data_IF_903216468219
#
_entry.id   IF_903216468219
#
_cell.length_a   1.000
_cell.length_b   1.000
_cell.length_c   1.000
_cell.angle_alpha   90.00
_cell.angle_beta   90.00
_cell.angle_gamma   90.00
#
_symmetry.space_group_name_H-M   'P 1'
#
loop_
_entity.id
_entity.type
_entity.pdbx_description
1 polymer ?
#
# COMPACT_ATOMS: atom_id res chain seq x y z
N UNK A 1 -24.73 -11.82 -12.41
CA UNK A 1 -25.31 -10.91 -11.59
C UNK A 1 -26.43 -11.17 -13.11
N UNK A 2 -27.65 -10.97 -12.65
CA UNK A 2 -28.78 -11.00 -13.18
C UNK A 2 -28.74 -10.32 -14.45
N UNK A 3 -29.21 -10.42 -15.74
CA UNK A 3 -29.36 -9.35 -16.89
C UNK A 3 -28.12 -8.59 -16.95
N UNK A 4 -26.53 -8.83 -16.75
CA UNK A 4 -25.18 -8.38 -17.17
C UNK A 4 -25.26 -8.34 -18.30
N UNK A 5 -25.20 -9.52 -19.07
CA UNK A 5 -25.12 -9.60 -20.26
C UNK A 5 -26.58 -9.94 -21.21
N UNK A 6 -26.32 -9.21 -22.69
CA UNK A 6 -27.33 -9.26 -23.51
C UNK A 6 -27.44 -10.64 -24.22
N UNK A 7 -28.72 -10.62 -24.83
CA UNK A 7 -28.78 -12.17 -25.26
C UNK A 7 -27.75 -12.97 -26.34
N UNK A 8 -27.34 -11.93 -27.18
CA UNK A 8 -26.38 -12.45 -27.96
C UNK A 8 -25.08 -12.38 -27.51
N UNK A 9 -24.76 -11.86 -26.17
CA UNK A 9 -23.12 -12.15 -26.12
C UNK A 9 -23.19 -13.34 -24.91
N UNK A 10 -24.56 -13.86 -24.27
CA UNK A 10 -24.70 -15.19 -23.90
C UNK A 10 -24.50 -16.28 -24.40
N UNK A 11 -25.00 -16.05 -25.70
CA UNK A 11 -24.70 -17.19 -27.06
C UNK A 11 -23.35 -17.60 -27.26
N UNK A 12 -22.36 -16.21 -27.10
CA UNK A 12 -21.04 -16.31 -27.60
C UNK A 12 -20.52 -17.27 -26.44
N UNK A 13 -20.64 -16.63 -24.81
CA UNK A 13 -19.84 -16.99 -23.92
C UNK A 13 -20.46 -18.62 -23.92
N UNK A 14 -21.98 -18.66 -24.06
CA UNK A 14 -21.74 -20.31 -23.93
C UNK A 14 -21.30 -20.96 -25.19
N UNK A 15 -20.64 -21.23 -26.03
CA UNK A 15 -20.06 -21.19 -26.94
C UNK A 15 -18.61 -21.46 -26.73
N UNK A 16 -18.07 -20.34 -26.18
CA UNK A 16 -16.46 -20.36 -25.71
C UNK A 16 -16.24 -21.49 -24.55
N UNK A 17 -17.34 -21.29 -23.47
CA UNK A 17 -17.30 -22.85 -22.27
C UNK A 17 -17.26 -23.87 -22.79
N UNK A 18 -18.24 -24.04 -24.08
CA UNK A 18 -18.82 -25.36 -24.31
C UNK A 18 -17.71 -26.09 -24.43
N UNK A 19 -16.38 -26.37 -24.87
CA UNK A 19 -15.64 -27.42 -25.25
C UNK A 19 -14.93 -27.62 -24.26
N UNK A 20 -14.55 -26.98 -22.51
CA UNK A 20 -14.20 -26.85 -21.23
C UNK A 20 -15.40 -27.68 -20.68
N UNK A 21 -16.91 -27.25 -20.96
CA UNK A 21 -17.46 -28.35 -20.15
C UNK A 21 -18.11 -29.66 -20.45
N UNK A 22 -17.83 -29.89 -22.69
CA UNK A 22 -17.40 -30.79 -22.70
C UNK A 22 -16.22 -31.91 -22.36
N UNK A 23 -15.03 -31.52 -21.40
CA UNK A 23 -14.26 -32.19 -20.97
C UNK A 23 -14.37 -32.51 -19.65
N UNK A 24 -15.25 -30.90 -18.94
CA UNK A 24 -15.64 -31.62 -17.34
C UNK A 24 -16.51 -32.05 -17.56
N UNK A 25 -17.14 -32.75 -18.15
CA UNK A 25 -18.42 -33.79 -18.44
C UNK A 25 -19.88 -33.45 -18.00
N UNK A 26 -19.95 -32.22 -18.28
CA UNK A 26 -20.99 -31.08 -18.14
C UNK A 26 -22.05 -31.67 -18.92
N UNK A 27 -23.38 -31.40 -19.14
CA UNK A 27 -24.18 -31.65 -20.21
C UNK A 27 -24.17 -30.33 -21.05
N UNK A 28 -24.33 -30.39 -22.07
CA UNK A 28 -24.36 -29.21 -22.96
C UNK A 28 -25.55 -28.58 -23.53
N UNK A 29 -26.39 -28.56 -22.44
CA UNK A 29 -27.44 -27.83 -22.50
C UNK A 29 -27.31 -26.48 -22.27
N UNK A 30 -27.78 -25.25 -22.81
CA UNK A 30 -27.60 -23.44 -22.79
C UNK A 30 -27.74 -23.41 -20.98
N UNK A 31 -28.72 -24.05 -20.02
CA UNK A 31 -28.81 -23.51 -18.56
C UNK A 31 -27.55 -24.36 -17.81
N UNK A 32 -27.37 -25.30 -18.44
CA UNK A 32 -25.75 -26.53 -17.78
C UNK A 32 -24.69 -25.83 -18.34
N UNK A 33 -24.27 -25.16 -19.47
CA UNK A 33 -23.22 -24.83 -20.16
C UNK A 33 -23.25 -22.79 -19.35
N UNK A 34 -24.59 -22.09 -19.29
CA UNK A 34 -24.45 -21.12 -18.00
C UNK A 34 -24.23 -21.43 -16.86
N UNK A 35 -24.57 -22.37 -16.19
CA UNK A 35 -24.08 -22.56 -14.91
C UNK A 35 -22.35 -23.35 -14.56
N UNK A 36 -22.36 -23.31 -15.97
CA UNK A 36 -20.63 -23.97 -15.70
C UNK A 36 -19.68 -22.74 -15.58
N UNK A 37 -20.11 -22.31 -16.73
CA UNK A 37 -19.48 -20.51 -16.83
C UNK A 37 -19.46 -19.78 -15.85
N UNK A 38 -20.98 -19.61 -14.56
CA UNK A 38 -21.20 -19.34 -13.41
C UNK A 38 -19.99 -19.91 -12.92
N UNK A 39 -19.93 -21.22 -12.35
CA UNK A 39 -18.99 -21.93 -11.52
C UNK A 39 -17.75 -21.86 -11.60
N UNK A 40 -17.18 -21.71 -13.38
CA UNK A 40 -15.79 -21.22 -13.57
C UNK A 40 -15.35 -19.69 -13.03
N UNK A 41 -15.96 -18.78 -12.92
CA UNK A 41 -16.17 -17.71 -12.67
C UNK A 41 -15.79 -17.32 -11.28
N UNK A 42 -17.02 -18.54 -10.67
CA UNK A 42 -16.69 -18.43 -9.13
C UNK A 42 -15.46 -18.81 -8.67
N UNK A 43 -14.79 -19.70 -9.85
CA UNK A 43 -13.62 -20.37 -9.03
C UNK A 43 -12.12 -19.46 -9.56
N UNK A 44 -12.18 -18.52 -10.59
CA UNK A 44 -11.29 -18.64 -11.13
C UNK A 44 -11.05 -16.70 -10.87
N UNK A 45 -12.12 -15.39 -10.62
CA UNK A 45 -12.40 -14.70 -10.46
C UNK A 45 -12.27 -14.20 -8.61
N UNK A 46 -10.98 -13.21 -8.18
CA UNK A 46 -10.84 -12.99 -6.87
C UNK A 46 -11.21 -11.67 -6.97
N UNK A 47 -11.96 -10.66 -6.11
CA UNK A 47 -12.05 -9.81 -6.43
C UNK A 47 -11.88 -9.13 -5.14
N UNK A 48 -10.59 -7.95 -4.72
CA UNK A 48 -10.38 -7.13 -4.06
C UNK A 48 -10.44 -5.95 -3.87
N UNK A 49 -11.33 -5.37 -2.97
CA UNK A 49 -11.70 -4.14 -2.62
C UNK A 49 -11.43 -3.12 -1.21
N UNK A 50 -10.30 -2.61 -1.90
CA UNK A 50 -10.01 -1.41 -0.53
C UNK A 50 -11.13 -0.33 -0.53
N UNK A 51 -11.20 -0.27 0.49
CA UNK A 51 -12.05 0.84 1.41
C UNK A 51 -11.51 1.78 2.29
N UNK A 52 -11.78 2.82 2.22
CA UNK A 52 -11.48 3.64 3.80
C UNK A 52 -12.66 3.40 4.46
N UNK A 53 -12.47 3.20 5.52
CA UNK A 53 -13.32 3.71 6.94
C UNK A 53 -13.79 4.95 7.37
N UNK A 54 -12.98 6.01 6.60
CA UNK A 54 -12.90 7.13 7.44
C UNK A 54 -14.45 7.76 6.62
N UNK A 55 -15.29 8.51 7.52
CA UNK A 55 -16.09 8.89 6.94
C UNK A 55 -17.66 8.23 7.20
N UNK A 56 -18.78 8.35 6.92
CA UNK A 56 -20.68 7.85 6.81
C UNK A 56 -20.50 6.85 5.54
N UNK A 57 -19.47 7.53 4.56
CA UNK A 57 -19.08 6.82 2.99
C UNK A 57 -19.40 5.14 2.84
N UNK A 58 -18.47 5.25 3.90
CA UNK A 58 -17.85 2.93 4.10
C UNK A 58 -19.44 2.52 4.42
N UNK A 59 -20.32 2.65 5.82
CA UNK A 59 -21.26 2.26 6.39
C UNK A 59 -22.04 2.32 5.56
N UNK A 60 -22.71 3.64 4.70
CA UNK A 60 -23.28 3.67 3.57
C UNK A 60 -23.12 2.52 2.45
N UNK A 61 -21.81 2.22 2.29
CA UNK A 61 -21.90 0.90 1.22
C UNK A 61 -21.67 -0.13 1.78
N UNK A 62 -21.51 -0.09 2.78
CA UNK A 62 -22.23 -1.74 3.21
C UNK A 62 -23.34 -1.54 3.41
N UNK A 63 -24.38 -1.26 4.29
CA UNK A 63 -25.86 -1.46 4.17
C UNK A 63 -26.27 -1.73 3.02
N UNK A 64 -25.95 -0.89 1.80
CA UNK A 64 -26.61 -0.96 0.48
C UNK A 64 -26.17 -2.40 -0.50
N UNK A 65 -25.27 -3.07 0.23
CA UNK A 65 -24.10 -3.84 -0.09
C UNK A 65 -23.84 -4.88 0.63
N UNK A 66 -24.93 -5.89 1.55
CA UNK A 66 -24.72 -6.39 2.62
C UNK A 66 -23.63 -7.76 2.07
N UNK A 67 -23.57 -8.65 0.76
CA UNK A 67 -22.27 -9.33 0.19
C UNK A 67 -21.61 -8.56 0.44
N UNK A 68 -20.61 -7.70 1.02
CA UNK A 68 -19.68 -7.06 1.10
C UNK A 68 -18.95 -7.52 2.53
N UNK A 69 -19.74 -8.11 3.29
CA UNK A 69 -20.02 -8.27 4.70
C UNK A 69 -19.99 -10.29 4.52
N UNK A 70 -21.18 -10.18 4.07
CA UNK A 70 -21.23 -12.12 4.01
C UNK A 70 -20.48 -12.91 3.00
N UNK A 71 -20.21 -12.72 2.30
CA UNK A 71 -19.65 -12.74 1.08
C UNK A 71 -17.56 -12.34 1.14
N UNK A 72 -17.02 -11.93 1.32
CA UNK A 72 -16.26 -10.76 1.69
C UNK A 72 -15.33 -11.48 2.95
N UNK A 73 -13.82 -11.62 3.15
CA UNK A 73 -13.30 -11.61 4.11
C UNK A 73 -12.54 -9.87 4.34
N UNK A 74 -12.94 -9.52 5.24
CA UNK A 74 -12.84 -8.51 6.13
C UNK A 74 -11.32 -8.81 6.31
N UNK A 75 -10.51 -8.03 5.64
CA UNK A 75 -8.69 -7.42 6.21
C UNK A 75 -8.71 -6.27 6.72
N UNK A 76 -8.42 -5.72 8.23
CA UNK A 76 -8.49 -4.35 8.46
C UNK A 76 -6.72 -3.97 8.83
N UNK A 77 -7.11 -3.28 8.10
CA UNK A 77 -5.96 -2.15 7.77
C UNK A 77 -5.37 -1.61 9.20
N UNK A 78 -5.18 -2.16 10.25
CA UNK A 78 -4.93 -1.03 11.61
C UNK A 78 -3.30 -0.18 10.81
N UNK A 79 -3.22 0.83 12.39
CA UNK A 79 -2.09 1.58 12.22
C UNK A 79 -1.17 0.86 12.51
N UNK A 80 0.22 0.52 12.24
CA UNK A 80 1.16 0.55 12.90
C UNK A 80 2.35 0.69 13.98
N UNK A 81 1.64 -0.59 14.21
CA UNK A 81 3.27 -0.24 15.95
C UNK A 81 4.10 0.13 16.02
N UNK A 82 4.84 0.39 17.01
CA UNK A 82 6.14 0.60 17.10
C UNK A 82 7.05 -0.12 16.01
N UNK A 83 7.10 -1.29 16.70
CA UNK A 83 7.76 -2.39 16.18
C UNK A 83 7.72 -2.24 14.77
N UNK A 84 6.58 -2.34 13.64
CA UNK A 84 6.04 -2.40 12.59
C UNK A 84 6.89 -1.08 11.88
N UNK A 85 6.95 -0.42 12.54
CA UNK A 85 7.26 1.35 12.41
C UNK A 85 9.15 1.35 12.16
N UNK A 86 9.48 0.41 13.67
CA UNK A 86 10.92 0.47 13.11
C UNK A 86 11.39 -0.45 12.22
N UNK A 87 10.70 -2.01 11.83
CA UNK A 87 10.81 -2.75 10.82
C UNK A 87 10.98 -1.64 9.51
N UNK A 88 9.84 -1.40 9.13
CA UNK A 88 9.84 -0.53 7.92
C UNK A 88 11.14 0.55 8.02
N UNK A 89 11.51 0.77 8.97
CA UNK A 89 12.40 2.06 8.76
C UNK A 89 14.18 1.66 8.77
N UNK A 90 14.26 0.29 9.22
CA UNK A 90 15.33 -0.51 9.21
C UNK A 90 15.38 -1.16 7.89
N UNK A 91 14.36 -1.65 7.52
CA UNK A 91 14.23 -2.08 5.79
C UNK A 91 14.63 -0.67 4.55
N UNK A 92 13.94 0.41 4.75
CA UNK A 92 14.47 1.31 3.87
C UNK A 92 15.30 1.83 4.01
N UNK A 93 15.82 2.15 5.32
CA UNK A 93 17.62 2.70 5.43
C UNK A 93 18.48 1.58 5.39
N UNK A 94 18.44 0.69 4.87
CA UNK A 94 19.36 -0.64 4.78
C UNK A 94 20.43 -0.31 3.69
N UNK A 95 20.06 0.37 2.75
CA UNK A 95 21.06 1.44 1.91
C UNK A 95 21.50 2.28 1.97
N UNK A 96 21.40 2.80 3.41
CA UNK A 96 22.13 4.41 3.69
C UNK A 96 23.29 3.97 4.40
N UNK A 97 24.39 4.42 3.96
CA UNK A 97 25.62 4.44 4.54
C UNK A 97 25.33 5.40 6.07
N UNK A 98 26.13 4.56 6.91
CA UNK A 98 25.85 4.93 8.67
C UNK A 98 27.11 4.50 9.22
N UNK A 99 27.46 5.89 9.77
CA UNK A 99 29.00 5.64 10.75
C UNK A 99 29.07 3.97 11.57
N UNK A 100 28.25 4.20 12.30
CA UNK A 100 28.01 2.96 13.35
C UNK A 100 26.55 2.68 13.42
N UNK A 101 26.50 0.83 13.77
CA UNK A 101 25.44 0.36 13.87
C UNK A 101 24.37 0.90 15.18
N UNK A 102 24.88 1.67 15.91
CA UNK A 102 24.50 2.20 17.17
C UNK A 102 23.60 3.86 16.40
N UNK A 103 24.18 4.11 16.07
CA UNK A 103 24.12 5.28 14.96
C UNK A 103 22.56 5.06 14.10
N UNK A 104 22.95 3.86 13.35
CA UNK A 104 21.76 3.23 12.49
C UNK A 104 20.61 3.38 13.45
N UNK A 105 20.55 2.14 14.77
CA UNK A 105 19.68 1.96 15.49
C UNK A 105 18.83 3.47 15.78
N UNK A 106 19.48 4.12 16.59
CA UNK A 106 19.04 5.64 16.96
C UNK A 106 18.31 6.25 15.49
N UNK A 107 18.83 6.33 14.66
CA UNK A 107 17.95 7.22 13.00
C UNK A 107 16.60 6.46 13.47
N UNK A 108 16.46 4.85 13.17
CA UNK A 108 15.70 3.83 12.53
C UNK A 108 14.51 4.19 13.94
N UNK A 109 14.79 4.55 15.23
CA UNK A 109 13.94 4.79 16.42
C UNK A 109 13.22 5.89 16.29
N UNK A 110 14.63 6.72 15.71
CA UNK A 110 13.50 8.14 15.45
C UNK A 110 12.96 8.69 14.52
N UNK A 111 13.07 8.18 13.42
CA UNK A 111 11.87 7.66 12.15
C UNK A 111 10.72 7.41 13.34
N UNK A 112 10.75 6.64 13.40
CA UNK A 112 9.45 5.61 14.81
C UNK A 112 9.00 6.45 15.41
N UNK A 113 9.88 7.23 16.62
CA UNK A 113 9.05 8.44 17.32
C UNK A 113 8.82 9.37 16.60
N UNK A 114 9.28 9.82 15.58
CA UNK A 114 8.17 10.89 14.85
C UNK A 114 6.87 10.83 14.23
N UNK A 115 6.85 9.63 13.96
CA UNK A 115 5.74 8.73 13.40
C UNK A 115 4.73 9.11 14.41
N UNK A 116 5.24 8.83 15.75
CA UNK A 116 3.97 8.85 16.86
C UNK A 116 3.88 10.13 17.23
N UNK A 117 4.69 10.86 17.65
CA UNK A 117 4.42 11.64 18.00
C UNK A 117 3.56 12.87 17.06
N UNK A 118 3.53 12.77 15.74
CA UNK A 118 2.93 13.42 15.02
C UNK A 118 1.35 13.00 14.84
N UNK A 119 1.24 11.89 15.09
CA UNK A 119 0.02 11.05 15.41
C UNK A 119 -1.04 11.93 16.72
N UNK A 120 -0.09 12.08 17.86
CA UNK A 120 -0.28 12.41 18.49
C UNK A 120 -1.14 13.68 18.75
N UNK A 121 0.21 14.59 18.15
CA UNK A 121 -0.53 15.74 17.55
C UNK A 121 -1.30 15.83 16.21
N UNK A 122 -1.46 15.19 15.77
CA UNK A 122 -3.18 15.33 14.67
C UNK A 122 -4.27 15.21 15.19
N UNK A 123 -4.11 14.47 16.89
CA UNK A 123 -5.53 14.23 17.96
C UNK A 123 -5.52 15.76 18.34
N UNK A 124 -4.41 16.42 18.73
CA UNK A 124 -3.75 18.06 19.44
C UNK A 124 -4.90 18.80 18.57
N UNK A 125 -4.50 18.46 17.33
CA UNK A 125 -5.32 19.56 16.14
C UNK A 125 -6.36 18.89 16.11
N UNK A 126 -7.24 18.24 16.02
CA UNK A 126 -8.42 18.10 15.90
C UNK A 126 -9.15 18.80 16.82
N UNK A 127 -8.61 18.56 18.49
CA UNK A 127 -9.67 19.22 19.37
C UNK A 127 -9.26 20.77 19.16
N UNK A 128 -8.10 21.31 18.72
CA UNK A 128 -8.39 22.67 18.91
C UNK A 128 -8.39 23.32 17.54
N UNK A 129 -8.66 23.21 16.44
CA UNK A 129 -8.75 23.57 15.23
C UNK A 129 -10.18 22.70 14.55
N UNK A 130 -10.57 22.10 15.14
CA UNK A 130 -11.28 21.14 14.25
C UNK A 130 -11.48 20.40 12.98
N UNK A 131 -10.35 20.62 12.91
CA UNK A 131 -9.62 19.99 11.30
C UNK A 131 -8.94 18.79 11.37
N UNK A 132 -9.00 18.03 10.74
CA UNK A 132 -8.36 16.76 10.39
C UNK A 132 -7.08 16.73 9.56
N UNK A 133 -6.02 16.18 10.42
CA UNK A 133 -4.88 15.52 9.76
C UNK A 133 -4.61 14.62 9.88
N UNK A 134 -4.25 13.59 8.97
CA UNK A 134 -3.95 12.33 8.86
C UNK A 134 -2.63 11.68 8.29
N UNK A 135 -2.39 11.23 9.78
CA UNK A 135 -0.84 10.47 9.73
C UNK A 135 -0.99 9.02 8.83
N UNK A 136 -0.49 8.97 7.40
CA UNK A 136 -0.65 7.91 6.98
C UNK A 136 0.57 7.23 7.12
N UNK A 137 0.66 5.56 6.61
CA UNK A 137 2.21 5.29 6.15
C UNK A 137 2.31 5.49 5.14
N UNK A 138 1.83 6.03 4.27
CA UNK A 138 3.03 6.95 2.92
C UNK A 138 3.59 7.97 3.83
N UNK A 139 2.88 8.39 4.25
CA UNK A 139 3.40 10.11 5.14
C UNK A 139 5.14 9.61 5.56
N UNK A 140 4.82 8.05 6.25
CA UNK A 140 5.59 7.76 6.93
C UNK A 140 6.89 7.30 6.15
N UNK A 141 6.61 6.72 5.02
CA UNK A 141 7.40 5.99 3.76
C UNK A 141 8.61 7.70 3.35
N UNK A 142 7.08 8.81 2.70
CA UNK A 142 7.87 10.49 2.24
C UNK A 142 9.02 10.71 3.69
N UNK A 143 8.28 10.57 5.05
CA UNK A 143 9.58 11.21 5.67
C UNK A 143 10.80 10.49 5.92
N UNK A 144 11.27 9.22 5.60
CA UNK A 144 12.40 8.38 5.48
C UNK A 144 12.90 8.67 4.25
N UNK A 145 12.06 8.70 3.06
CA UNK A 145 12.85 9.36 1.66
C UNK A 145 13.78 10.43 1.59
N UNK A 146 12.48 11.61 2.51
CA UNK A 146 13.31 13.02 2.39
C UNK A 146 14.22 12.92 3.39
N UNK A 147 14.53 12.10 4.09
CA UNK A 147 15.69 11.72 5.19
C UNK A 147 16.85 11.27 4.10
N UNK A 148 16.77 10.60 3.51
CA UNK A 148 17.98 9.16 2.47
C UNK A 148 17.81 10.58 1.69
N UNK A 149 17.52 11.98 1.00
CA UNK A 149 17.61 12.45 -0.22
C UNK A 149 18.08 13.73 0.56
N UNK A 150 17.96 14.31 1.84
CA UNK A 150 18.46 15.48 2.37
C UNK A 150 19.75 15.07 2.69
N UNK A 151 19.88 14.07 3.88
CA UNK A 151 21.43 12.91 4.14
C UNK A 151 22.19 13.02 2.74
N UNK A 152 21.62 12.18 1.70
CA UNK A 152 22.67 12.33 0.03
C UNK A 152 23.20 13.79 0.05
N UNK A 153 22.24 14.98 -0.39
CA UNK A 153 22.54 15.99 -0.75
C UNK A 153 23.64 17.01 0.27
N UNK A 154 23.24 16.97 1.18
CA UNK A 154 24.09 17.51 2.46
C UNK A 154 25.94 16.44 2.66
N UNK A 155 25.54 15.26 2.40
CA UNK A 155 27.01 14.84 2.00
C UNK A 155 27.78 15.26 0.79
N UNK A 156 27.09 14.93 0.03
CA UNK A 156 27.56 15.48 -1.76
C UNK A 156 28.31 17.21 -0.84
N UNK A 157 27.48 18.09 -1.04
CA UNK A 157 27.88 19.20 -0.34
C UNK A 157 29.21 19.29 0.32
N UNK A 158 29.22 18.34 1.46
CA UNK A 158 30.53 18.65 2.18
C UNK A 158 31.74 18.07 1.48
N UNK A 159 31.41 16.80 0.91
CA UNK A 159 32.47 15.87 0.29
C UNK A 159 32.93 17.04 -0.69
N UNK A 160 32.21 17.93 -1.69
CA UNK A 160 32.52 18.66 -2.98
C UNK A 160 33.78 19.06 -1.97
N UNK A 161 32.38 20.37 -1.00
CA UNK A 161 33.53 20.96 0.16
C UNK A 161 35.35 20.75 0.48
N UNK A 162 35.25 19.68 1.23
CA UNK A 162 36.65 18.64 1.82
C UNK A 162 37.52 18.76 0.34
N UNK A 163 37.44 18.45 -1.00
CA UNK A 163 37.85 18.21 -2.06
C UNK A 163 38.57 19.84 -2.84
N UNK A 164 37.07 20.64 -2.42
CA UNK A 164 38.09 22.07 -3.09
C UNK A 164 39.67 22.34 -2.41
N UNK A 165 38.94 22.32 -0.82
CA UNK A 165 40.22 22.24 -0.06
C UNK A 165 41.52 21.81 -0.41
N UNK A 166 41.74 20.36 -0.16
CA UNK A 166 42.27 19.43 -0.61
C UNK A 166 43.23 19.93 -2.01
N UNK A 167 42.40 19.76 -3.25
CA UNK A 167 43.42 20.38 -4.42
C UNK A 167 44.04 21.41 -4.08
N UNK A 168 42.98 22.83 -2.95
CA UNK A 168 43.78 23.87 -3.06
C UNK A 168 44.85 23.70 -2.37
N UNK A 169 44.93 23.04 -0.66
CA UNK A 169 46.19 22.64 -0.36
C UNK A 169 46.99 22.08 -1.33
N UNK A 170 46.92 21.51 -1.92
CA UNK A 170 47.75 20.38 -2.82
C UNK A 170 48.76 21.18 -3.86
N UNK A 171 48.17 22.57 -4.13
CA UNK A 171 48.82 23.56 -4.91
C UNK A 171 49.55 24.41 -4.37
N UNK A 172 49.53 24.69 -3.52
CA UNK A 172 49.90 25.44 -2.57
C UNK A 172 51.02 24.51 -1.79
N UNK A 173 51.29 23.81 -2.15
CA UNK A 173 52.52 22.59 -1.37
C UNK A 173 53.26 22.23 -2.15
N UNK A 174 53.07 22.61 -3.57
CA UNK A 174 53.85 21.96 -4.79
C UNK A 174 54.49 23.24 -5.09
#
# INVERSE_FOLDING_TARGET
VPNLFPKDELVTIMEAVTGRAKKAGKALTPPSLYAFFVEQCRQNLHLVIALSPVGSAFRERLRKFPSLVNCCTIDWFSVWPSDALKSVASHFLADVDMETAETRAAVEDMCMVFHQTVRGLAADYLREAERYYYATPTSYLELIQTYKELLGAKRKAVHSLKRRYEVGLGKLLA
#
